data_IF_544533749579
#
_entry.id   IF_544533749579
#
_cell.length_a   1.000
_cell.length_b   1.000
_cell.length_c   1.000
_cell.angle_alpha   90.00
_cell.angle_beta   90.00
_cell.angle_gamma   90.00
#
_symmetry.space_group_name_H-M   'P 1'
#
loop_
_entity.id
_entity.type
_entity.pdbx_description
1 polymer ?
#
# COMPACT_ATOMS: atom_id res chain seq x y z
N UNK A 1 4.55 9.86 -18.97
CA UNK A 1 4.82 8.18 -18.81
C UNK A 1 6.01 8.33 -18.30
N UNK A 2 6.59 8.70 -17.01
CA UNK A 2 7.36 7.98 -15.95
C UNK A 2 7.29 6.69 -16.15
N UNK A 3 8.77 5.94 -16.28
CA UNK A 3 9.47 4.56 -16.05
C UNK A 3 9.75 4.41 -14.43
N UNK A 4 9.42 3.73 -13.86
CA UNK A 4 9.45 3.45 -12.15
C UNK A 4 10.37 2.09 -12.59
N UNK A 5 11.84 1.70 -11.70
CA UNK A 5 12.03 0.83 -11.40
C UNK A 5 12.88 0.35 -10.51
N UNK A 6 12.12 -0.66 -9.51
CA UNK A 6 12.85 -0.61 -7.85
C UNK A 6 13.66 -1.62 -8.29
N UNK A 7 14.76 -2.04 -7.95
CA UNK A 7 15.90 -2.76 -8.06
C UNK A 7 16.79 -3.85 -6.75
N UNK A 8 16.45 -2.86 -5.86
CA UNK A 8 16.36 -3.84 -4.06
C UNK A 8 15.40 -3.44 -3.30
N UNK A 9 14.91 -4.42 -2.70
CA UNK A 9 13.59 -3.73 -1.45
C UNK A 9 13.92 -4.87 -0.55
N UNK A 10 14.09 -4.42 0.92
CA UNK A 10 14.20 -5.18 1.82
C UNK A 10 12.55 -5.62 2.56
N UNK A 11 12.83 -6.76 2.96
CA UNK A 11 11.62 -6.99 4.02
C UNK A 11 11.96 -7.24 5.08
N UNK A 12 11.28 -7.08 5.95
CA UNK A 12 11.12 -6.88 7.39
C UNK A 12 10.17 -5.90 7.74
N UNK A 13 8.99 -5.18 7.94
CA UNK A 13 8.58 -4.49 9.40
C UNK A 13 9.07 -2.68 9.27
N UNK A 14 9.92 -2.65 8.63
CA UNK A 14 10.26 -1.64 8.69
C UNK A 14 9.13 -0.71 7.56
N UNK A 15 8.34 -0.32 8.02
CA UNK A 15 7.51 0.37 7.13
C UNK A 15 8.45 1.07 6.11
N UNK A 16 8.95 0.58 5.45
CA UNK A 16 9.53 2.40 4.40
C UNK A 16 8.70 3.46 4.37
N UNK A 17 8.38 4.14 5.33
CA UNK A 17 7.67 4.86 5.53
C UNK A 17 7.18 5.78 4.11
N UNK A 18 6.12 4.97 3.84
CA UNK A 18 5.56 4.89 1.75
C UNK A 18 6.80 5.24 1.34
N UNK A 19 6.96 5.47 0.04
CA UNK A 19 7.63 6.69 -0.06
C UNK A 19 7.54 7.67 0.30
N UNK A 20 7.40 7.75 1.86
CA UNK A 20 7.03 9.00 2.80
C UNK A 20 8.09 9.92 3.30
N UNK A 21 7.87 11.14 3.54
CA UNK A 21 8.93 11.30 4.56
C UNK A 21 10.02 12.16 4.11
N UNK A 22 9.85 12.51 2.90
CA UNK A 22 10.81 14.00 2.97
C UNK A 22 10.08 15.35 2.95
N UNK A 23 9.73 15.02 4.55
CA UNK A 23 9.77 16.31 4.91
C UNK A 23 11.40 16.30 5.42
N UNK A 24 11.61 17.72 4.98
CA UNK A 24 12.85 17.93 5.45
C UNK A 24 13.71 17.33 6.70
N UNK A 25 12.71 16.69 7.86
CA UNK A 25 13.28 15.82 8.58
C UNK A 25 14.18 14.77 8.35
N UNK A 26 13.69 14.22 7.18
CA UNK A 26 14.49 12.68 6.96
C UNK A 26 16.17 12.76 6.34
N UNK A 27 16.32 14.26 5.88
CA UNK A 27 18.01 14.63 5.48
C UNK A 27 18.39 15.26 6.37
N UNK A 28 17.42 15.93 7.41
CA UNK A 28 18.31 16.61 8.60
C UNK A 28 18.50 15.72 9.73
N UNK A 29 18.01 14.53 9.84
CA UNK A 29 17.47 13.50 10.89
C UNK A 29 18.52 13.31 11.61
N UNK A 30 19.25 13.67 12.78
CA UNK A 30 20.42 13.21 13.34
C UNK A 30 21.71 14.33 13.10
N UNK A 31 21.09 16.03 12.98
CA UNK A 31 22.16 16.71 12.87
C UNK A 31 23.59 16.25 11.80
N UNK A 32 23.58 15.72 10.73
CA UNK A 32 24.30 15.32 9.94
C UNK A 32 25.10 16.10 8.48
N UNK A 33 25.51 16.45 8.04
CA UNK A 33 25.60 17.27 7.01
C UNK A 33 25.20 16.78 6.04
N UNK A 34 23.93 17.16 5.49
CA UNK A 34 23.24 17.24 4.20
C UNK A 34 24.67 18.05 3.25
N UNK A 35 24.82 17.54 2.08
CA UNK A 35 26.08 17.98 0.76
C UNK A 35 24.83 18.27 -0.27
N UNK A 36 25.13 19.15 -1.24
CA UNK A 36 24.18 18.97 -1.99
C UNK A 36 25.19 19.66 -3.65
N UNK A 37 25.71 18.82 -4.32
CA UNK A 37 26.45 19.14 -5.67
C UNK A 37 25.49 19.58 -6.71
N UNK A 38 25.79 20.31 -7.48
CA UNK A 38 24.76 20.87 -8.20
C UNK A 38 25.94 20.93 -9.74
N UNK A 39 25.44 20.46 -10.92
CA UNK A 39 25.70 20.69 -12.26
C UNK A 39 24.44 20.92 -13.51
N UNK A 40 25.06 21.15 -14.79
CA UNK A 40 24.22 21.27 -15.76
C UNK A 40 22.97 20.56 -16.46
N UNK A 41 23.49 19.40 -15.57
CA UNK A 41 22.45 17.91 -16.20
C UNK A 41 22.35 16.93 -14.97
N UNK A 42 22.68 17.31 -13.33
CA UNK A 42 22.78 16.37 -12.38
C UNK A 42 22.78 17.46 -11.64
N UNK A 43 22.16 16.44 -10.41
CA UNK A 43 21.80 17.55 -8.92
C UNK A 43 21.50 16.16 -8.15
N UNK A 44 22.67 16.04 -7.14
CA UNK A 44 22.52 15.52 -5.93
C UNK A 44 22.76 15.57 -4.65
N UNK A 45 21.63 15.04 -4.02
CA UNK A 45 21.64 15.16 -2.23
C UNK A 45 22.43 14.39 -1.55
N UNK A 46 23.37 14.15 -0.82
CA UNK A 46 24.23 12.98 -0.10
C UNK A 46 23.74 13.41 1.37
N UNK A 47 23.31 12.36 2.26
CA UNK A 47 22.97 11.97 3.51
C UNK A 47 24.14 11.33 4.20
N UNK A 48 25.51 11.17 4.44
CA UNK A 48 25.92 10.10 4.79
C UNK A 48 25.80 9.69 6.44
N UNK A 49 24.66 9.96 7.27
CA UNK A 49 23.92 9.65 8.32
C UNK A 49 22.66 9.53 8.73
N UNK A 50 22.22 8.60 7.56
CA UNK A 50 20.66 8.27 7.51
C UNK A 50 20.36 7.14 8.60
N UNK A 51 19.29 6.55 8.80
CA UNK A 51 19.34 5.98 9.74
C UNK A 51 19.24 4.31 8.33
N UNK A 52 19.14 4.63 7.26
CA UNK A 52 18.67 3.76 6.39
C UNK A 52 20.18 3.48 5.75
N UNK A 53 21.43 4.44 6.30
CA UNK A 53 22.80 4.49 5.79
C UNK A 53 23.47 5.46 4.91
N UNK A 54 24.18 5.61 4.48
CA UNK A 54 24.58 6.24 3.30
C UNK A 54 23.59 6.28 2.20
N UNK A 55 22.83 7.55 1.97
CA UNK A 55 21.87 7.91 1.25
C UNK A 55 22.00 8.50 0.31
N UNK A 56 22.33 8.76 -0.78
CA UNK A 56 22.13 9.67 -1.92
C UNK A 56 20.74 9.41 -3.01
N UNK A 57 20.43 10.84 -2.91
CA UNK A 57 19.25 10.91 -4.29
C UNK A 57 19.81 11.80 -4.76
N UNK A 58 19.60 11.34 -6.67
CA UNK A 58 20.06 12.36 -7.29
C UNK A 58 18.82 12.77 -8.35
N UNK A 59 18.97 13.73 -9.04
CA UNK A 59 17.93 14.17 -10.24
C UNK A 59 19.29 13.88 -11.52
N UNK A 60 18.59 13.58 -12.51
CA UNK A 60 19.43 14.12 -13.80
C UNK A 60 18.02 14.37 -14.93
N UNK A 61 18.71 15.30 -15.57
CA UNK A 61 18.20 16.53 -17.07
C UNK A 61 19.32 17.01 -17.79
N UNK A 62 18.44 18.44 -18.41
CA UNK A 62 18.95 19.05 -19.25
C UNK A 62 19.01 20.10 -18.72
N UNK A 63 19.97 21.29 -18.78
CA UNK A 63 20.17 22.22 -18.80
C UNK A 63 19.37 23.29 -17.55
N UNK A 64 19.86 22.64 -16.40
CA UNK A 64 19.96 23.18 -15.14
C UNK A 64 20.53 24.51 -14.86
N UNK A 65 19.88 25.49 -14.56
CA UNK A 65 20.41 26.62 -14.11
C UNK A 65 19.91 26.53 -12.76
N UNK A 66 20.73 27.56 -12.04
CA UNK A 66 20.92 28.16 -10.47
C UNK A 66 20.57 29.64 -10.28
N UNK A 67 19.94 30.13 -9.59
CA UNK A 67 20.26 31.30 -9.62
C UNK A 67 21.64 31.82 -8.11
N UNK A 68 21.53 32.92 -8.24
CA UNK A 68 22.43 33.51 -7.27
C UNK A 68 22.67 32.75 -5.95
N UNK A 69 21.44 32.34 -5.47
CA UNK A 69 20.95 32.27 -4.00
C UNK A 69 21.11 30.31 -4.39
N UNK A 70 21.44 29.30 -4.95
CA UNK A 70 21.55 28.09 -5.29
C UNK A 70 20.14 27.46 -5.73
N UNK A 71 19.67 28.73 -5.89
CA UNK A 71 17.55 27.61 -6.46
C UNK A 71 18.00 27.37 -7.79
N UNK A 72 17.30 26.25 -7.89
CA UNK A 72 16.83 26.56 -9.64
C UNK A 72 15.80 27.21 -9.80
N UNK A 73 16.15 27.60 -11.23
CA UNK A 73 15.81 28.86 -11.73
C UNK A 73 15.78 28.44 -13.57
N UNK A 74 15.51 26.67 -13.66
CA UNK A 74 15.58 26.70 -15.34
C UNK A 74 16.09 24.83 -15.26
N UNK A 75 15.87 24.33 -16.31
CA UNK A 75 16.05 23.39 -16.37
C UNK A 75 14.97 22.19 -16.58
N UNK A 76 15.35 20.90 -17.76
CA UNK A 76 14.09 19.78 -17.06
C UNK A 76 14.95 18.56 -16.40
N UNK A 77 13.99 17.98 -15.59
CA UNK A 77 14.53 16.80 -14.92
C UNK A 77 13.65 15.75 -15.71
N UNK A 78 14.94 14.70 -16.41
CA UNK A 78 14.91 13.64 -17.42
C UNK A 78 14.69 12.42 -16.39
N UNK A 79 15.29 12.68 -15.30
CA UNK A 79 15.51 11.28 -14.75
C UNK A 79 15.32 11.42 -12.84
N UNK A 80 15.30 10.40 -12.07
CA UNK A 80 15.68 10.42 -10.68
C UNK A 80 16.33 9.06 -10.23
N UNK A 81 17.78 9.34 -9.39
CA UNK A 81 17.46 7.56 -8.58
C UNK A 81 18.01 8.00 -7.27
N UNK A 82 17.48 6.84 -6.32
CA UNK A 82 17.89 6.66 -4.82
C UNK A 82 19.06 5.40 -4.79
N UNK A 83 19.83 5.65 -4.05
CA UNK A 83 20.89 4.78 -4.28
C UNK A 83 21.44 5.14 -1.94
N UNK A 84 21.55 3.57 -1.47
CA UNK A 84 21.99 3.58 -0.57
C UNK A 84 23.23 2.64 -0.27
N UNK A 85 24.11 3.13 -0.07
CA UNK A 85 25.68 2.22 0.41
C UNK A 85 26.28 1.91 -0.84
N UNK A 86 25.73 2.37 -1.87
CA UNK A 86 26.26 2.94 -2.86
C UNK A 86 25.56 1.74 -4.39
N UNK A 87 24.08 1.19 -3.48
CA UNK A 87 23.97 0.31 -4.26
C UNK A 87 22.41 1.36 -4.90
N UNK A 88 22.27 1.31 -5.73
CA UNK A 88 20.43 1.94 -6.39
C UNK A 88 19.56 1.03 -6.80
N UNK A 89 18.32 1.60 -5.65
CA UNK A 89 17.34 1.17 -5.25
C UNK A 89 16.10 0.96 -6.04
N UNK A 90 16.02 2.40 -6.67
CA UNK A 90 15.00 3.00 -7.72
C UNK A 90 16.20 3.88 -8.28
N UNK A 91 14.69 3.80 -9.82
CA UNK A 91 15.45 4.44 -10.74
C UNK A 91 13.82 4.94 -11.16
N UNK A 92 13.87 6.27 -11.71
CA UNK A 92 13.00 7.05 -12.78
C UNK A 92 13.03 7.55 -13.84
N UNK A 93 12.78 6.91 -15.18
CA UNK A 93 12.97 7.77 -16.44
C UNK A 93 11.98 8.28 -17.21
N UNK A 94 12.23 9.10 -18.06
CA UNK A 94 10.94 9.27 -18.76
C UNK A 94 10.16 10.52 -18.32
N UNK A 95 10.91 11.23 -17.26
CA UNK A 95 10.31 12.66 -16.38
C UNK A 95 10.16 13.79 -17.62
N UNK A 96 9.74 14.68 -17.53
CA UNK A 96 9.38 15.94 -17.76
C UNK A 96 9.08 17.26 -16.95
N UNK A 97 9.58 17.13 -15.95
CA UNK A 97 9.68 17.96 -14.81
C UNK A 97 10.44 19.03 -14.72
N UNK A 98 10.44 20.33 -14.69
CA UNK A 98 11.11 21.61 -14.36
C UNK A 98 11.66 21.53 -12.86
N UNK A 99 13.07 21.75 -13.11
CA UNK A 99 14.05 21.56 -12.08
C UNK A 99 13.08 22.62 -10.60
N UNK A 100 12.60 23.15 -11.16
CA UNK A 100 11.97 24.35 -10.11
C UNK A 100 10.94 23.94 -9.58
N UNK A 101 10.04 22.72 -10.10
CA UNK A 101 9.13 22.61 -9.61
C UNK A 101 9.03 21.61 -8.51
N UNK A 102 10.72 20.75 -8.62
CA UNK A 102 11.19 20.27 -7.48
C UNK A 102 12.14 20.55 -6.54
N UNK A 103 12.08 21.92 -6.67
CA UNK A 103 13.02 22.51 -5.81
C UNK A 103 12.59 22.38 -4.42
N UNK A 104 11.19 22.89 -4.21
CA UNK A 104 10.43 22.55 -3.10
C UNK A 104 10.67 21.07 -2.48
N UNK A 105 10.91 20.21 -3.05
CA UNK A 105 10.64 18.50 -2.33
C UNK A 105 12.06 18.33 -2.43
N UNK A 106 12.83 18.91 -3.86
CA UNK A 106 14.67 18.56 -3.26
C UNK A 106 15.35 20.00 -1.63
N UNK A 107 14.88 20.83 -2.12
CA UNK A 107 15.84 21.60 -1.63
C UNK A 107 15.26 22.94 -0.60
N UNK A 108 13.93 22.37 -0.68
CA UNK A 108 13.13 23.41 -0.03
C UNK A 108 12.81 24.03 1.69
N UNK A 109 13.01 24.46 2.33
CA UNK A 109 12.46 24.90 3.83
C UNK A 109 11.34 25.94 3.85
N UNK A 110 9.96 25.67 4.61
CA UNK A 110 8.86 26.18 4.52
C UNK A 110 8.58 27.59 3.73
N UNK A 111 7.85 27.23 2.90
CA UNK A 111 6.71 28.88 3.04
C UNK A 111 5.34 28.09 3.12
N UNK A 112 4.71 28.26 4.42
CA UNK A 112 3.34 28.28 4.45
C UNK A 112 2.74 27.16 4.81
N UNK A 113 2.55 26.76 6.26
CA UNK A 113 1.75 26.00 6.94
C UNK A 113 0.36 25.65 6.61
N UNK A 114 0.26 24.87 5.34
CA UNK A 114 -0.88 24.49 4.55
C UNK A 114 -0.70 22.99 3.78
N UNK A 115 0.34 22.40 4.38
CA UNK A 115 0.03 21.05 4.01
C UNK A 115 -0.29 20.35 5.72
N UNK A 116 -2.00 20.42 5.05
CA UNK A 116 -2.55 19.80 6.51
C UNK A 116 -1.57 18.53 6.82
N UNK A 117 -1.53 17.81 7.74
CA UNK A 117 -0.93 16.38 8.46
C UNK A 117 -2.23 15.45 7.77
N UNK A 118 -1.76 15.12 6.75
CA UNK A 118 -2.54 14.29 6.05
C UNK A 118 -3.20 14.77 4.17
N UNK A 119 -2.55 15.46 3.91
CA UNK A 119 -3.04 15.81 2.28
C UNK A 119 -1.87 14.87 1.89
N UNK A 120 -1.24 14.16 1.68
CA UNK A 120 -0.98 13.26 0.72
C UNK A 120 0.17 13.37 -0.45
N UNK A 121 0.29 14.37 -0.77
CA UNK A 121 1.47 14.59 -1.81
C UNK A 121 2.84 14.69 -1.34
N UNK A 122 3.52 13.02 -1.64
CA UNK A 122 4.39 13.21 -1.57
C UNK A 122 5.70 13.44 -3.19
N UNK A 123 6.36 13.36 -2.80
CA UNK A 123 7.48 13.53 -4.30
C UNK A 123 6.62 12.45 -5.23
N UNK A 124 7.07 11.36 -4.91
CA UNK A 124 6.72 10.26 -5.80
C UNK A 124 5.14 10.46 -6.45
N UNK A 125 3.83 10.85 -5.62
CA UNK A 125 2.55 11.48 -5.65
C UNK A 125 3.31 12.50 -7.14
N UNK A 126 3.68 13.25 -6.87
CA UNK A 126 3.91 14.11 -7.60
C UNK A 126 4.99 13.82 -8.98
N UNK A 127 5.73 12.76 -9.31
CA UNK A 127 6.55 12.48 -10.25
C UNK A 127 5.41 11.27 -10.60
N UNK A 128 5.11 10.70 -10.39
CA UNK A 128 3.99 9.96 -10.65
C UNK A 128 2.69 10.52 -11.02
N UNK A 129 2.31 11.23 -10.97
CA UNK A 129 0.70 11.92 -11.37
C UNK A 129 0.21 11.81 -13.12
N UNK A 130 0.95 11.08 -13.80
CA UNK A 130 0.54 10.76 -15.09
C UNK A 130 -0.01 9.36 -15.10
N UNK A 131 -0.05 8.70 -16.30
CA UNK A 131 -0.19 7.90 -16.67
C UNK A 131 1.08 7.02 -17.01
N UNK A 132 2.00 6.29 -15.59
CA UNK A 132 3.17 5.56 -15.69
C UNK A 132 3.51 3.92 -15.70
N UNK A 133 4.52 3.90 -15.80
CA UNK A 133 4.99 2.34 -15.38
C UNK A 133 5.88 2.24 -14.75
N UNK A 134 5.76 0.72 -13.49
CA UNK A 134 6.06 1.04 -12.68
C UNK A 134 6.47 -0.57 -12.31
N UNK A 135 8.00 -1.05 -12.34
CA UNK A 135 8.57 -2.55 -12.21
C UNK A 135 8.91 -2.37 -10.84
N UNK A 136 8.48 -3.28 -10.44
CA UNK A 136 8.70 -4.09 -8.71
C UNK A 136 10.53 -5.06 -8.99
N UNK A 137 10.35 -5.61 -8.15
CA UNK A 137 12.25 -6.29 -8.16
C UNK A 137 11.57 -7.94 -7.70
N UNK A 138 12.55 -8.68 -7.41
CA UNK A 138 11.98 -9.81 -6.86
C UNK A 138 12.25 -10.43 -5.70
N UNK A 139 11.80 -9.13 -4.92
CA UNK A 139 11.80 -9.46 -3.65
C UNK A 139 10.83 -8.43 -3.33
N UNK A 140 9.83 -8.77 -2.23
CA UNK A 140 8.99 -7.92 -1.63
C UNK A 140 8.98 -6.40 -1.94
N UNK A 141 7.87 -5.96 -2.34
CA UNK A 141 7.78 -4.57 -2.63
C UNK A 141 6.94 -3.74 -2.13
N UNK A 142 6.97 -2.42 -1.70
CA UNK A 142 5.89 -1.70 -1.09
C UNK A 142 5.53 -0.58 -2.60
N UNK A 143 4.45 -0.98 -3.31
CA UNK A 143 4.51 -0.26 -4.43
C UNK A 143 3.24 0.85 -4.55
N UNK A 144 3.26 1.89 -5.20
CA UNK A 144 2.58 2.97 -5.16
C UNK A 144 2.59 3.79 -6.70
N UNK A 145 1.42 3.70 -7.03
CA UNK A 145 0.38 4.34 -8.17
C UNK A 145 1.38 5.83 -8.33
N UNK A 146 0.47 6.47 -7.23
CA UNK A 146 0.28 7.65 -7.07
C UNK A 146 -0.80 8.23 -6.85
N UNK A 147 -1.17 9.40 -6.34
CA UNK A 147 -2.62 9.90 -5.64
C UNK A 147 -3.44 10.44 -6.90
N UNK A 148 -2.93 10.59 -8.47
CA UNK A 148 -3.36 11.27 -9.56
C UNK A 148 -4.63 10.16 -10.08
N UNK A 149 -4.68 10.87 -11.18
CA UNK A 149 -5.91 10.01 -11.69
C UNK A 149 -5.42 9.01 -13.18
N UNK A 150 -4.57 8.78 -13.20
CA UNK A 150 -3.24 8.07 -14.20
C UNK A 150 -4.23 6.69 -14.36
N UNK A 151 -3.58 6.25 -15.37
CA UNK A 151 -3.99 4.91 -15.89
C UNK A 151 -2.21 4.21 -16.23
N UNK A 152 -2.16 3.80 -14.84
CA UNK A 152 -1.07 2.84 -14.72
C UNK A 152 -0.69 1.85 -15.23
N UNK A 153 0.65 1.00 -15.52
CA UNK A 153 0.75 -0.12 -15.52
C UNK A 153 1.85 -1.00 -14.26
N UNK A 154 1.32 -1.48 -13.88
CA UNK A 154 2.21 -2.23 -12.31
C UNK A 154 2.73 -3.24 -12.56
N UNK A 155 4.07 -3.91 -12.83
CA UNK A 155 4.22 -5.29 -12.73
C UNK A 155 5.03 -5.39 -11.28
N UNK A 156 4.60 -5.61 -10.18
CA UNK A 156 5.42 -6.38 -9.23
C UNK A 156 6.37 -6.85 -9.04
N UNK A 157 6.51 -8.16 -10.11
CA UNK A 157 7.74 -8.86 -9.97
C UNK A 157 7.70 -10.10 -9.52
N UNK A 158 8.17 -10.43 -7.96
CA UNK A 158 8.12 -11.25 -7.54
C UNK A 158 8.92 -10.98 -5.84
N UNK A 159 8.28 -11.34 -4.75
CA UNK A 159 7.73 -11.18 -3.65
C UNK A 159 6.39 -11.61 -3.09
N UNK A 160 6.15 -11.35 -1.83
CA UNK A 160 4.84 -10.55 -1.11
C UNK A 160 4.98 -9.26 -1.54
N UNK A 161 4.63 -8.71 -2.52
CA UNK A 161 4.04 -7.09 -3.09
C UNK A 161 2.60 -6.72 -2.35
N UNK A 162 3.10 -4.99 -2.33
CA UNK A 162 2.09 -4.59 -1.55
C UNK A 162 1.87 -3.57 -2.66
N UNK A 163 0.55 -3.35 -3.07
CA UNK A 163 0.37 -2.68 -4.28
C UNK A 163 -0.45 -1.84 -4.10
N UNK A 164 -0.61 -0.55 -3.87
CA UNK A 164 -1.69 0.53 -3.59
C UNK A 164 -1.24 1.52 -5.37
N UNK A 165 -2.54 1.12 -6.49
CA UNK A 165 -2.33 1.81 -7.51
C UNK A 165 -3.27 2.77 -7.29
N UNK A 166 -3.76 3.49 -6.54
CA UNK A 166 -4.79 4.89 -6.14
C UNK A 166 -5.66 4.95 -7.28
N UNK A 167 -6.20 6.03 -7.49
CA UNK A 167 -7.33 5.97 -8.85
C UNK A 167 -6.91 6.15 -9.77
N UNK A 168 -7.38 6.07 -10.87
CA UNK A 168 -7.10 5.18 -12.32
C UNK A 168 -8.00 4.51 -13.14
N UNK A 169 -7.53 4.26 -13.99
CA UNK A 169 -7.77 2.64 -14.42
C UNK A 169 -6.38 1.79 -14.85
N UNK A 170 -6.24 1.14 -13.82
CA UNK A 170 -4.58 0.16 -13.82
C UNK A 170 -4.73 -0.85 -13.64
N UNK A 171 -3.52 -1.33 -14.96
CA UNK A 171 -3.36 -2.73 -15.11
C UNK A 171 -1.83 -3.15 -13.88
N UNK A 172 -2.59 -4.21 -13.38
CA UNK A 172 -1.39 -4.29 -12.28
C UNK A 172 -1.44 -6.03 -12.27
N UNK A 173 -0.06 -6.58 -12.28
CA UNK A 173 0.20 -7.91 -12.24
C UNK A 173 0.92 -7.88 -11.10
N UNK A 174 0.96 -8.53 -9.73
CA UNK A 174 1.35 -8.75 -8.36
C UNK A 174 2.47 -10.34 -9.03
N UNK A 175 2.41 -10.78 -9.86
CA UNK A 175 3.85 -11.53 -10.47
C UNK A 175 3.81 -12.77 -9.50
N UNK A 176 5.08 -13.08 -8.94
CA UNK A 176 5.46 -14.27 -8.36
C UNK A 176 4.97 -13.92 -6.84
N UNK A 177 4.29 -14.60 -5.90
CA UNK A 177 4.29 -14.67 -4.41
C UNK A 177 3.09 -14.68 -4.31
N UNK A 178 2.44 -13.91 -2.95
CA UNK A 178 1.31 -13.77 -2.26
C UNK A 178 1.42 -12.09 -1.73
N UNK A 179 0.50 -11.49 -3.13
CA UNK A 179 0.79 -10.34 -3.49
C UNK A 179 -0.67 -9.20 -2.65
N UNK A 180 -0.45 -8.29 -2.21
CA UNK A 180 -2.07 -7.38 -1.80
C UNK A 180 -1.78 -5.99 -2.75
N UNK A 181 -3.18 -6.30 -3.01
CA UNK A 181 -4.01 -4.74 -3.60
C UNK A 181 -4.52 -4.46 -2.26
N UNK A 182 -4.04 -3.41 -2.30
CA UNK A 182 -4.95 -2.25 -1.13
C UNK A 182 -5.71 -0.80 -1.42
N UNK A 183 -6.42 -0.46 -0.73
CA UNK A 183 -7.49 0.86 -0.75
C UNK A 183 -7.44 1.29 0.84
N UNK A 184 -6.63 0.74 1.40
CA UNK A 184 -6.58 1.18 2.83
C UNK A 184 -6.43 2.76 2.62
N UNK A 185 -6.04 3.81 1.96
CA UNK A 185 -5.44 5.39 1.53
C UNK A 185 -6.78 5.83 1.53
N UNK A 186 -7.59 5.25 1.07
CA UNK A 186 -9.11 5.82 1.36
C UNK A 186 -9.22 6.43 2.61
N UNK A 187 -8.84 6.20 3.58
CA UNK A 187 -9.11 6.93 5.09
C UNK A 187 -8.92 8.30 4.69
N UNK A 188 -7.27 8.98 3.98
CA UNK A 188 -7.05 10.43 4.23
C UNK A 188 -7.39 10.82 2.79
N UNK A 189 -8.33 10.11 1.88
CA UNK A 189 -8.79 11.18 0.52
C UNK A 189 -9.87 11.43 0.72
N UNK A 190 -10.71 12.66 0.52
CA UNK A 190 -12.05 12.93 0.69
C UNK A 190 -12.36 12.85 -1.07
N UNK A 191 -11.10 12.12 -1.99
CA UNK A 191 -11.89 12.22 -4.02
C UNK A 191 -12.60 10.62 -3.54
N UNK A 192 -11.68 9.93 -1.91
CA UNK A 192 -12.76 8.73 -2.57
C UNK A 192 -14.49 8.49 -1.92
N UNK A 193 -15.24 8.53 -2.75
CA UNK A 193 -16.67 8.57 -2.50
C UNK A 193 -17.75 7.33 -2.38
N UNK A 194 -16.98 6.00 -2.10
CA UNK A 194 -17.78 4.84 -2.27
C UNK A 194 -16.71 3.54 -1.90
N UNK A 195 -17.49 2.43 -1.70
CA UNK A 195 -16.32 1.71 -1.37
C UNK A 195 -16.10 1.00 -2.45
N UNK A 196 -15.30 -0.03 -2.41
CA UNK A 196 -14.31 -0.33 -3.44
C UNK A 196 -15.43 -2.11 -4.11
N UNK A 197 -15.25 -2.40 -5.48
CA UNK A 197 -15.70 -4.00 -5.86
C UNK A 197 -14.96 -4.98 -6.33
N UNK A 198 -14.17 -5.72 -5.79
CA UNK A 198 -13.07 -6.64 -6.52
C UNK A 198 -13.19 -7.78 -6.44
N UNK A 199 -13.34 -7.91 -7.51
CA UNK A 199 -13.71 -9.33 -8.40
C UNK A 199 -12.19 -10.25 -8.96
N UNK A 200 -11.73 -11.22 -8.19
CA UNK A 200 -10.42 -11.51 -8.27
C UNK A 200 -10.62 -12.83 -9.69
N UNK A 201 -12.16 -13.50 -9.27
CA UNK A 201 -12.15 -14.30 -10.40
C UNK A 201 -12.12 -13.46 -11.79
N UNK A 202 -12.69 -12.88 -11.81
CA UNK A 202 -12.25 -12.13 -13.26
C UNK A 202 -11.73 -11.27 -13.22
N UNK A 203 -10.68 -10.84 -12.49
CA UNK A 203 -9.38 -10.23 -12.26
C UNK A 203 -9.55 -8.65 -12.66
N UNK A 204 -10.68 -8.29 -11.91
CA UNK A 204 -11.44 -6.36 -12.18
C UNK A 204 -11.56 -6.29 -10.92
N UNK A 205 -11.14 -4.53 -10.33
CA UNK A 205 -11.63 -4.09 -9.41
C UNK A 205 -11.88 -2.66 -9.69
N UNK A 206 -12.94 -2.54 -8.95
CA UNK A 206 -13.70 -0.99 -9.43
C UNK A 206 -13.14 -0.45 -8.14
N UNK A 207 -12.55 0.92 -8.14
CA UNK A 207 -11.70 1.41 -6.55
C UNK A 207 -13.02 2.24 -6.61
N UNK A 208 -12.38 3.59 -5.60
CA UNK A 208 -13.15 4.00 -4.33
C UNK A 208 -13.19 5.60 -5.40
N UNK A 209 -12.73 5.34 -6.16
CA UNK A 209 -12.34 6.93 -7.08
C UNK A 209 -13.68 6.79 -8.03
N UNK A 210 -13.76 5.55 -8.95
CA UNK A 210 -14.14 5.71 -10.11
C UNK A 210 -13.85 4.59 -10.75
N UNK A 211 -12.67 4.54 -11.17
CA UNK A 211 -11.74 3.81 -11.80
C UNK A 211 -12.02 2.50 -12.01
N UNK A 212 -11.63 1.59 -12.97
CA UNK A 212 -11.78 0.68 -13.27
C UNK A 212 -9.94 -0.49 -13.52
N UNK A 213 -9.45 -1.27 -12.57
CA UNK A 213 -8.65 -1.95 -12.59
C UNK A 213 -8.65 -3.08 -13.17
N UNK A 214 -7.53 -3.27 -13.51
CA UNK A 214 -7.30 -4.92 -14.24
C UNK A 214 -6.29 -5.88 -13.10
N UNK A 215 -6.56 -6.52 -12.53
CA UNK A 215 -5.60 -7.50 -11.65
C UNK A 215 -5.11 -8.55 -12.40
N UNK A 216 -4.19 -9.43 -11.97
CA UNK A 216 -3.84 -10.51 -12.05
C UNK A 216 -2.39 -10.61 -10.94
N UNK A 217 -2.38 -11.99 -10.77
CA UNK A 217 -1.40 -12.24 -9.97
C UNK A 217 -1.67 -12.27 -8.12
N UNK A 218 -2.99 -11.67 -7.91
CA UNK A 218 -3.58 -11.06 -6.12
C UNK A 218 -4.28 -11.84 -5.64
N UNK A 219 -3.36 -12.44 -4.30
CA UNK A 219 -3.76 -13.40 -3.20
C UNK A 219 -4.43 -12.73 -2.62
N UNK A 220 -4.54 -11.43 -2.08
CA UNK A 220 -4.60 -10.72 -1.17
C UNK A 220 -5.35 -9.29 -1.08
N UNK A 221 -6.28 -9.21 -0.45
CA UNK A 221 -7.35 -7.65 -0.88
C UNK A 221 -7.19 -7.03 0.61
N UNK A 222 -6.78 -5.78 0.83
CA UNK A 222 -7.59 -4.81 1.70
C UNK A 222 -8.10 -4.13 1.23
N UNK A 223 -9.51 -3.58 1.59
CA UNK A 223 -10.97 -3.19 1.02
C UNK A 223 -10.43 -1.24 2.12
N UNK A 224 -11.35 -0.44 1.21
CA UNK A 224 -11.50 0.81 1.82
C UNK A 224 -11.93 1.18 3.23
N UNK A 225 -12.13 1.85 3.59
CA UNK A 225 -12.88 2.33 4.77
C UNK A 225 -14.40 2.23 4.67
N UNK A 226 -15.08 1.96 3.72
CA UNK A 226 -16.34 2.15 3.11
C UNK A 226 -17.46 0.59 3.10
N UNK A 227 -18.22 0.50 2.63
CA UNK A 227 -18.79 -0.65 2.11
C UNK A 227 -18.52 -1.51 1.15
N UNK A 228 -17.59 -2.18 0.77
CA UNK A 228 -16.57 -3.14 -0.18
C UNK A 228 -17.67 -3.95 -0.42
N UNK A 229 -17.51 -4.74 -1.65
CA UNK A 229 -17.51 -5.73 -1.99
C UNK A 229 -16.47 -6.96 -2.78
N UNK A 230 -15.62 -7.82 -2.18
CA UNK A 230 -15.05 -8.65 -2.48
C UNK A 230 -15.57 -10.01 -2.77
N UNK A 231 -14.98 -10.38 -4.59
CA UNK A 231 -15.07 -11.89 -4.95
C UNK A 231 -13.95 -12.68 -5.24
N UNK A 232 -13.50 -13.48 -4.68
CA UNK A 232 -12.59 -14.42 -4.80
C UNK A 232 -12.71 -15.01 -5.84
N UNK A 233 -11.85 -16.05 -6.30
CA UNK A 233 -11.20 -16.74 -7.37
C UNK A 233 -11.64 -18.52 -7.22
N UNK A 234 -10.47 -18.77 -7.54
CA UNK A 234 -10.80 -20.52 -7.36
C UNK A 234 -9.56 -21.05 -6.42
N UNK A 235 -8.41 -19.95 -6.27
CA UNK A 235 -7.41 -19.95 -5.07
C UNK A 235 -7.40 -19.58 -3.93
N UNK A 236 -6.51 -19.74 -2.90
CA UNK A 236 -6.46 -19.46 -1.88
C UNK A 236 -6.76 -18.22 -1.52
N UNK A 237 -7.21 -17.21 -1.06
CA UNK A 237 -7.55 -15.38 -0.79
C UNK A 237 -7.55 -15.29 0.31
N UNK A 238 -7.07 -14.27 0.99
CA UNK A 238 -6.83 -13.09 2.11
C UNK A 238 -8.00 -11.98 1.91
N UNK A 239 -9.09 -11.53 2.67
CA UNK A 239 -9.86 -10.55 2.76
C UNK A 239 -9.58 -10.06 3.82
N UNK A 240 -9.44 -8.37 3.56
CA UNK A 240 -9.66 -7.71 4.96
C UNK A 240 -10.43 -6.41 4.43
N UNK A 241 -11.67 -6.23 4.91
CA UNK A 241 -13.33 -5.36 4.81
C UNK A 241 -12.63 -3.94 5.54
N UNK A 242 -11.80 -3.58 6.67
CA UNK A 242 -11.58 -3.15 7.37
C UNK A 242 -12.56 -2.33 7.88
N UNK A 243 -13.43 -1.06 7.53
CA UNK A 243 -14.40 -0.52 8.43
C UNK A 243 -15.85 -0.63 7.07
N UNK A 244 -16.83 -0.88 7.55
CA UNK A 244 -17.57 -0.71 6.78
C UNK A 244 -18.86 -1.87 6.93
N UNK A 245 -19.85 -1.83 6.23
CA UNK A 245 -20.54 -3.20 5.96
C UNK A 245 -20.45 -3.78 4.82
N UNK A 246 -19.27 -5.03 5.22
CA UNK A 246 -18.85 -5.43 3.84
C UNK A 246 -19.46 -6.81 3.13
N UNK A 247 -19.65 -6.97 2.02
CA UNK A 247 -19.44 -8.34 1.23
C UNK A 247 -18.25 -9.30 0.64
N UNK A 248 -18.03 -10.53 1.76
CA UNK A 248 -16.91 -10.74 0.86
C UNK A 248 -17.33 -12.11 0.42
N UNK A 249 -17.28 -12.52 -0.32
CA UNK A 249 -17.03 -13.88 -0.79
C UNK A 249 -16.01 -14.18 -1.26
N UNK A 250 -15.44 -15.60 -0.49
CA UNK A 250 -14.29 -16.04 -1.24
C UNK A 250 -14.49 -16.93 -2.21
N UNK A 251 -15.83 -17.55 -2.83
CA UNK A 251 -15.11 -18.24 -4.16
C UNK A 251 -15.24 -19.41 -3.98
N UNK A 252 -14.24 -19.89 -4.52
CA UNK A 252 -13.42 -21.48 -4.62
C UNK A 252 -11.84 -21.49 -4.12
N UNK A 253 -11.65 -22.77 -3.43
CA UNK A 253 -10.15 -22.22 -2.55
C UNK A 253 -10.21 -22.48 -1.26
N UNK A 254 -9.41 -22.20 -0.29
CA UNK A 254 -9.63 -22.23 0.72
C UNK A 254 -9.46 -20.64 1.51
N UNK A 255 -10.70 -20.01 1.69
CA UNK A 255 -10.28 -18.42 2.18
C UNK A 255 -10.51 -17.90 3.71
N UNK A 256 -9.41 -16.91 3.38
CA UNK A 256 -9.84 -16.09 5.21
C UNK A 256 -10.06 -14.80 5.04
N UNK A 257 -10.66 -14.80 5.76
CA UNK A 257 -11.37 -13.33 6.11
C UNK A 257 -10.83 -12.61 7.47
N UNK A 258 -10.17 -11.59 7.14
CA UNK A 258 -9.09 -10.93 8.23
C UNK A 258 -9.21 -9.55 8.73
N UNK A 259 -9.65 -9.91 10.51
CA UNK A 259 -9.95 -8.56 11.47
C UNK A 259 -8.57 -8.10 12.11
N UNK A 260 -7.40 -9.18 12.01
CA UNK A 260 -6.36 -8.49 12.89
C UNK A 260 -6.05 -7.34 12.66
N UNK A 261 -5.90 -6.38 11.41
CA UNK A 261 -5.95 -5.30 11.32
C UNK A 261 -6.83 -3.96 11.70
N UNK A 262 -8.18 -4.24 11.98
CA UNK A 262 -8.72 -3.63 12.09
C UNK A 262 -8.28 -2.36 13.53
N UNK A 263 -7.76 -2.68 14.48
CA UNK A 263 -6.78 -1.43 15.44
C UNK A 263 -5.95 -1.27 14.72
N UNK A 264 -5.27 -1.33 13.77
CA UNK A 264 -4.17 -0.32 13.23
C UNK A 264 -4.76 1.04 12.83
N UNK A 265 -6.52 0.47 11.91
CA UNK A 265 -6.81 1.42 11.11
C UNK A 265 -7.96 2.15 12.18
N UNK A 266 -8.12 1.83 13.65
CA UNK A 266 -8.71 2.82 14.31
C UNK A 266 -9.73 2.06 14.95
N UNK A 267 -10.14 0.37 14.73
CA UNK A 267 -11.45 -0.29 14.92
C UNK A 267 -11.16 -0.46 16.91
N UNK A 268 -11.82 -0.64 17.21
CA UNK A 268 -11.82 -0.73 18.99
C UNK A 268 -12.17 -1.67 19.70
N UNK A 269 -12.39 -2.94 18.58
CA UNK A 269 -13.44 -4.17 19.76
C UNK A 269 -12.66 -5.45 19.00
N UNK A 270 -13.22 -6.07 19.91
CA UNK A 270 -12.43 -7.63 18.74
C UNK A 270 -14.57 -7.89 18.22
N UNK A 271 -13.82 -9.06 17.53
CA UNK A 271 -14.98 -9.81 16.83
C UNK A 271 -15.78 -10.86 16.83
N UNK A 272 -16.95 -10.45 16.46
CA UNK A 272 -17.86 -11.93 16.32
C UNK A 272 -18.35 -12.08 15.18
N UNK A 273 -17.61 -13.33 14.97
CA UNK A 273 -18.18 -14.18 13.42
C UNK A 273 -18.64 -15.14 13.81
N UNK A 274 -19.31 -15.39 12.76
CA UNK A 274 -20.12 -16.87 12.66
C UNK A 274 -20.46 -17.58 11.13
N UNK A 275 -19.24 -17.87 10.59
CA UNK A 275 -19.52 -18.49 9.23
C UNK A 275 -20.77 -19.24 9.20
N UNK A 276 -21.45 -19.72 9.62
CA UNK A 276 -22.69 -20.77 9.42
C UNK A 276 -23.76 -20.29 9.48
N UNK A 277 -23.87 -18.38 9.62
CA UNK A 277 -24.90 -17.38 9.40
C UNK A 277 -24.31 -16.67 8.55
N UNK A 278 -22.68 -17.13 7.97
CA UNK A 278 -22.58 -15.35 7.55
C UNK A 278 -22.46 -14.42 7.39
N UNK A 279 -22.60 -13.71 9.14
CA UNK A 279 -22.62 -12.60 9.73
C UNK A 279 -21.36 -12.53 10.64
N UNK A 280 -20.63 -11.66 10.45
CA UNK A 280 -19.66 -10.49 11.22
C UNK A 280 -20.20 -9.60 11.74
N UNK A 281 -19.64 -9.29 12.80
CA UNK A 281 -19.31 -7.77 13.07
C UNK A 281 -17.88 -7.55 13.23
N UNK A 282 -17.55 -6.51 12.70
CA UNK A 282 -15.50 -6.13 12.59
C UNK A 282 -15.53 -5.45 14.60
N UNK A 283 -14.39 -5.14 14.07
CA UNK A 283 -13.37 -4.10 15.09
C UNK A 283 -14.31 -2.73 15.04
N UNK A 284 -15.10 -2.30 14.71
CA UNK A 284 -15.82 -1.25 14.61
C UNK A 284 -17.29 -1.25 14.94
N UNK A 285 -17.57 -2.40 15.07
CA UNK A 285 -19.46 -2.67 15.19
C UNK A 285 -20.60 -2.56 14.07
N UNK A 286 -19.27 -2.73 12.92
CA UNK A 286 -19.96 -2.87 11.40
C UNK A 286 -20.87 -3.88 11.40
N UNK A 287 -21.11 -4.09 10.08
CA UNK A 287 -21.70 -5.67 10.00
C UNK A 287 -21.50 -5.86 8.75
N UNK A 288 -20.49 -7.52 8.41
CA UNK A 288 -20.40 -8.16 7.01
C UNK A 288 -21.42 -9.51 7.22
N UNK A 289 -21.10 -9.36 5.85
CA UNK A 289 -21.83 -10.49 5.12
C UNK A 289 -20.69 -11.69 4.27
N UNK A 290 -20.42 -12.19 4.66
CA UNK A 290 -19.53 -13.87 4.41
C UNK A 290 -20.00 -14.47 3.53
N UNK A 291 -19.78 -15.19 2.48
CA UNK A 291 -20.02 -16.73 2.05
C UNK A 291 -18.79 -16.90 1.47
N UNK A 292 -18.58 -18.60 1.60
CA UNK A 292 -17.73 -19.54 1.18
C UNK A 292 -16.24 -18.61 1.83
N UNK A 293 -16.03 -18.77 2.89
CA UNK A 293 -15.05 -18.41 3.72
C UNK A 293 -14.94 -19.53 5.08
N UNK A 294 -13.42 -20.55 4.75
CA UNK A 294 -13.13 -21.48 5.73
C UNK A 294 -12.61 -21.48 6.70
N UNK A 295 -12.10 -19.55 6.87
CA UNK A 295 -11.01 -18.92 7.63
C UNK A 295 -11.08 -18.23 8.26
N UNK A 296 -10.63 -18.14 9.80
CA UNK A 296 -10.92 -16.23 9.53
C UNK A 296 -9.88 -16.07 11.13
N UNK A 297 -9.59 -15.05 10.37
CA UNK A 297 -8.25 -14.26 11.82
C UNK A 297 -8.96 -12.94 12.53
N UNK A 298 -9.30 -13.33 13.38
CA UNK A 298 -9.84 -12.06 14.52
C UNK A 298 -8.78 -10.98 14.89
N UNK A 299 -9.19 -10.19 15.27
CA UNK A 299 -8.72 -9.15 15.84
C UNK A 299 -7.25 -9.96 17.34
N UNK A 300 -7.07 -8.91 17.86
CA UNK A 300 -5.85 -9.26 19.45
C UNK A 300 -6.49 -9.12 20.22
N UNK A 301 -7.97 -8.71 20.17
CA UNK A 301 -8.75 -8.35 21.10
C UNK A 301 -9.50 -9.61 21.89
N UNK A 302 -10.97 -10.04 22.24
CA UNK A 302 -11.63 -10.29 22.82
C UNK A 302 -12.61 -10.62 21.59
N UNK A 303 -12.43 -11.79 20.68
CA UNK A 303 -13.00 -12.73 19.53
C UNK A 303 -14.10 -13.42 19.93
N UNK A 304 -15.19 -13.30 19.35
CA UNK A 304 -16.05 -14.87 18.90
C UNK A 304 -16.26 -14.94 17.65
N UNK A 305 -15.33 -16.25 17.82
CA UNK A 305 -15.35 -16.79 16.42
C UNK A 305 -16.15 -18.14 16.20
N UNK A 306 -17.07 -18.18 15.07
CA UNK A 306 -17.91 -19.37 15.37
C UNK A 306 -17.69 -19.82 13.53
N UNK A 307 -17.47 -21.18 13.87
CA UNK A 307 -17.06 -21.90 12.28
C UNK A 307 -18.57 -22.54 11.60
N UNK A 308 -18.66 -23.02 10.27
CA UNK A 308 -19.65 -23.11 9.61
C UNK A 308 -19.57 -25.01 9.85
N UNK A 309 -20.40 -25.60 9.10
CA UNK A 309 -20.17 -27.10 8.52
C UNK A 309 -19.20 -28.06 7.77
N UNK A 310 -18.13 -26.71 6.99
CA UNK A 310 -16.83 -27.49 6.95
C UNK A 310 -15.44 -27.52 7.37
N UNK A 311 -14.64 -27.48 7.09
CA UNK A 311 -12.90 -27.92 7.45
C UNK A 311 -13.07 -25.95 7.89
N UNK A 312 -12.90 -25.43 9.36
CA UNK A 312 -12.37 -24.32 9.37
C UNK A 312 -11.36 -24.44 10.11
N UNK A 313 -10.53 -23.20 10.31
CA UNK A 313 -9.11 -22.57 10.91
C UNK A 313 -9.63 -21.16 11.45
N UNK A 314 -9.99 -21.35 12.90
CA UNK A 314 -10.14 -20.01 13.26
C UNK A 314 -9.17 -19.69 14.65
N UNK A 315 -8.67 -18.53 13.69
CA UNK A 315 -7.40 -18.02 14.81
C UNK A 315 -8.20 -16.93 15.56
N UNK A 316 -8.12 -16.60 16.69
CA UNK A 316 -8.79 -15.21 17.70
C UNK A 316 -7.40 -14.68 18.41
N UNK A 317 -7.57 -13.34 18.78
CA UNK A 317 -6.54 -12.87 20.00
C UNK A 317 -6.46 -13.53 21.30
N UNK A 318 -6.63 -12.75 21.92
CA UNK A 318 -7.11 -13.24 23.50
C UNK A 318 -8.43 -13.39 23.59
N UNK A 319 -8.72 -14.92 23.41
CA UNK A 319 -9.69 -15.57 24.54
C UNK A 319 -11.28 -15.26 23.86
N UNK A 320 -11.46 -16.86 23.67
CA UNK A 320 -13.47 -17.14 23.81
C UNK A 320 -14.02 -17.77 21.87
N UNK A 321 -13.06 -18.72 21.89
CA UNK A 321 -13.23 -19.30 20.07
C UNK A 321 -14.51 -20.48 20.96
N UNK A 322 -15.77 -19.92 20.29
CA UNK A 322 -16.88 -20.99 20.58
C UNK A 322 -16.68 -22.20 19.44
N UNK A 323 -16.44 -23.07 19.53
CA UNK A 323 -16.74 -23.91 18.54
C UNK A 323 -17.88 -24.35 18.27
N UNK A 324 -19.09 -24.12 17.44
CA UNK A 324 -20.07 -25.06 17.02
C UNK A 324 -19.84 -25.77 15.57
N UNK A 325 -18.98 -27.00 15.81
CA UNK A 325 -19.41 -27.72 14.56
C UNK A 325 -20.47 -28.76 14.33
N UNK A 326 -21.07 -28.47 13.51
CA UNK A 326 -21.95 -29.55 13.13
C UNK A 326 -21.45 -30.36 11.50
N UNK A 327 -20.32 -31.12 12.29
CA UNK A 327 -19.96 -31.76 11.69
C UNK A 327 -18.87 -31.76 10.54
N UNK A 328 -17.90 -30.81 11.00
CA UNK A 328 -16.15 -30.56 10.02
C UNK A 328 -15.05 -30.49 11.12
N UNK A 329 -14.41 -30.81 10.94
CA UNK A 329 -12.63 -31.12 11.53
C UNK A 329 -12.07 -29.18 11.70
N UNK A 330 -12.31 -29.16 13.15
CA UNK A 330 -11.19 -28.13 13.16
C UNK A 330 -10.01 -28.23 13.72
N UNK A 331 -8.91 -27.95 12.76
CA UNK A 331 -7.28 -28.03 12.39
C UNK A 331 -6.51 -27.16 13.37
N UNK A 332 -7.02 -26.23 14.17
CA UNK A 332 -6.27 -25.64 15.38
C UNK A 332 -7.19 -24.55 15.90
N UNK A 333 -6.79 -24.86 17.26
CA UNK A 333 -7.26 -23.47 17.78
C UNK A 333 -6.41 -23.08 18.60
N UNK A 334 -5.63 -21.30 18.29
CA UNK A 334 -4.69 -21.35 19.11
C UNK A 334 -4.84 -19.66 19.45
N UNK A 335 -4.12 -19.34 20.79
CA UNK A 335 -4.71 -17.79 21.74
C UNK A 335 -5.82 -18.49 22.67
N UNK A 336 -5.77 -19.61 23.10
CA UNK A 336 -6.33 -19.87 24.57
C UNK A 336 -5.12 -19.78 25.50
N UNK A 337 -5.04 -18.94 26.25
CA UNK A 337 -4.21 -18.63 27.92
C UNK A 337 -6.00 -19.56 28.47
N UNK A 338 -5.22 -20.77 29.01
CA UNK A 338 -6.77 -21.69 30.36
C UNK A 338 -6.83 -20.04 31.33
#
# INVERSE_FOLDING_TARGET
>A
MATVTLTNAYDNDVWLPDLLGFSQSDLADNGGTVTVQRGATRATVVNPTSSAGFLQIEATGTGFLYGPDDRPVGGTVTGFSVSINGAVWMTITGLDVELSDLDHWMFGWERWGQERPGDGFNLMSFLLAGNDTIFGSDNDDDIIGGRNIGNDVINAGGGFDWIKADAGNDTIDGGSGRDTYTLEETFYDPGAYRGAVVNLATGVATDSWGGTDSLTSIERVIGSRMSDRFTGGAGDEQFAGLRGNDTINGGGGSDTVRYDRDAQYGGVAGVNVNLATGIAIDGWGNTDRLSNIEHVRGTAMGDVLTGNGQDNYLQGGRVSIRSAAVWGRIRRISGVTM
#
